data_IF_604070983256
#
_entry.id   IF_604070983256
#
_cell.length_a   1.000
_cell.length_b   1.000
_cell.length_c   1.000
_cell.angle_alpha   90.00
_cell.angle_beta   90.00
_cell.angle_gamma   90.00
#
_symmetry.space_group_name_H-M   'P 1'
#
loop_
_entity.id
_entity.type
_entity.pdbx_description
1 polymer ?
#
# COMPACT_ATOMS: atom_id res chain seq x y z
N UNK A 1 16.76 0.59 23.17
CA UNK A 1 15.07 1.12 22.84
C UNK A 1 15.02 1.25 21.88
N UNK A 2 13.80 0.69 21.49
CA UNK A 2 13.14 0.82 19.90
C UNK A 2 12.82 2.28 19.89
N UNK A 3 13.39 2.91 18.60
CA UNK A 3 12.46 4.20 18.25
C UNK A 3 10.87 3.95 18.11
N UNK A 4 9.97 4.75 18.76
CA UNK A 4 8.42 5.04 18.81
C UNK A 4 8.17 4.89 17.60
N UNK A 5 7.09 4.27 16.90
CA UNK A 5 6.58 4.51 15.39
C UNK A 5 5.78 4.99 16.25
N UNK A 6 5.57 6.61 15.33
CA UNK A 6 4.65 7.95 15.64
C UNK A 6 3.47 6.78 14.13
N UNK A 7 2.20 7.39 14.81
CA UNK A 7 0.66 6.30 14.01
C UNK A 7 0.42 7.94 13.61
N UNK A 8 -0.15 8.27 12.55
CA UNK A 8 -1.11 9.54 11.76
C UNK A 8 -2.56 8.82 11.11
N UNK A 9 -3.54 9.21 11.47
CA UNK A 9 -4.68 8.79 10.46
C UNK A 9 -5.40 10.05 10.51
N UNK A 10 -5.88 10.06 8.45
CA UNK A 10 -6.12 11.61 7.77
C UNK A 10 -7.34 11.32 7.14
N UNK A 11 -7.78 10.70 7.05
CA UNK A 11 -9.23 10.39 6.11
C UNK A 11 -8.54 10.64 4.87
N UNK A 12 -9.67 11.10 4.25
CA UNK A 12 -9.74 11.71 2.50
C UNK A 12 -8.44 13.09 2.78
N UNK A 13 -7.52 12.32 2.02
CA UNK A 13 -6.31 13.13 1.72
C UNK A 13 -6.26 13.87 -0.03
N UNK A 14 -5.99 14.83 -0.49
CA UNK A 14 -5.62 14.54 -1.69
C UNK A 14 -3.92 13.80 -2.02
N UNK A 15 -3.81 13.60 -3.34
CA UNK A 15 -2.51 13.23 -3.19
C UNK A 15 -1.00 13.29 -3.18
N UNK A 16 -0.86 14.74 -4.19
CA UNK A 16 -0.33 15.46 -3.97
C UNK A 16 -0.14 16.40 -2.96
N UNK A 17 -0.92 16.52 -1.65
CA UNK A 17 -0.88 16.71 -0.47
C UNK A 17 0.10 16.07 0.28
N UNK A 18 -0.89 14.87 0.07
CA UNK A 18 0.06 13.42 1.02
C UNK A 18 1.41 13.12 0.05
N UNK A 19 1.71 13.03 -0.29
CA UNK A 19 3.06 13.33 -1.27
C UNK A 19 3.79 14.24 -0.65
N UNK A 20 3.54 15.78 -0.93
CA UNK A 20 4.40 16.44 0.25
C UNK A 20 4.76 15.97 1.23
N UNK A 21 3.56 15.96 2.27
CA UNK A 21 3.88 15.59 3.61
C UNK A 21 4.75 14.21 3.56
N UNK A 22 4.30 13.02 3.16
CA UNK A 22 5.51 12.19 2.69
C UNK A 22 6.80 12.59 2.92
N UNK A 23 7.59 13.68 2.08
CA UNK A 23 8.78 13.97 1.53
C UNK A 23 8.82 14.96 2.86
N UNK A 24 8.38 15.55 3.19
CA UNK A 24 8.84 16.49 4.34
C UNK A 24 8.82 15.58 5.90
N UNK A 25 8.25 14.13 6.23
CA UNK A 25 8.41 13.26 7.16
C UNK A 25 9.25 12.36 6.94
N UNK A 26 9.33 12.08 5.27
CA UNK A 26 10.80 11.29 5.13
C UNK A 26 12.35 12.20 5.60
N UNK A 27 12.60 13.32 5.25
CA UNK A 27 13.68 13.62 5.82
C UNK A 27 13.77 14.45 7.07
N UNK A 28 12.66 14.60 7.94
CA UNK A 28 12.63 14.72 9.27
C UNK A 28 13.36 13.04 9.83
N UNK A 29 12.53 12.19 9.71
CA UNK A 29 13.40 10.69 9.72
C UNK A 29 14.68 10.76 9.60
N UNK A 30 15.49 10.62 7.93
CA UNK A 30 16.41 10.97 7.82
C UNK A 30 16.91 11.27 8.44
N UNK A 31 17.13 12.57 9.04
CA UNK A 31 17.62 13.54 10.03
C UNK A 31 17.61 13.21 11.43
N UNK A 32 16.50 12.13 11.50
CA UNK A 32 17.11 11.34 13.48
C UNK A 32 15.66 12.76 14.19
N UNK A 33 15.42 13.32 13.38
CA UNK A 33 14.33 14.69 13.86
C UNK A 33 12.63 14.23 14.24
N UNK A 34 12.48 13.27 13.85
CA UNK A 34 11.49 12.60 14.20
C UNK A 34 11.53 11.55 14.52
N UNK A 35 10.50 10.96 14.88
CA UNK A 35 10.25 9.18 15.05
C UNK A 35 10.11 8.32 13.63
N UNK A 36 10.08 7.52 13.07
CA UNK A 36 9.18 6.74 12.51
C UNK A 36 7.81 6.79 12.36
N UNK A 37 7.63 6.89 11.06
CA UNK A 37 6.06 7.30 11.14
C UNK A 37 5.16 5.91 10.07
N UNK A 38 4.43 5.89 10.71
CA UNK A 38 3.18 5.17 10.04
C UNK A 38 1.95 6.36 9.44
N UNK A 39 1.17 6.72 8.11
CA UNK A 39 0.29 7.59 8.27
C UNK A 39 -0.55 6.15 7.38
N UNK A 40 -1.93 6.62 7.67
CA UNK A 40 -3.22 5.52 7.36
C UNK A 40 -4.16 6.72 6.88
N UNK A 41 -4.13 6.72 5.24
CA UNK A 41 -5.40 7.51 4.68
C UNK A 41 -6.42 6.93 3.90
N UNK A 42 -7.26 8.02 3.01
CA UNK A 42 -7.76 7.37 1.39
C UNK A 42 -7.43 8.59 1.02
N UNK A 43 -7.09 8.25 -0.30
CA UNK A 43 -7.21 9.40 -1.34
C UNK A 43 -8.78 9.55 -2.57
N UNK A 44 -8.99 10.72 -3.16
CA UNK A 44 -9.74 11.09 -4.05
C UNK A 44 -9.63 9.92 -5.14
N UNK A 45 -10.52 10.05 -5.76
CA UNK A 45 -9.75 8.97 -7.06
C UNK A 45 -8.62 9.47 -7.97
N UNK A 46 -7.81 8.56 -7.74
CA UNK A 46 -6.31 9.03 -8.43
C UNK A 46 -6.16 7.80 -9.15
N UNK A 47 -4.70 7.99 -10.74
CA UNK A 47 -4.34 7.18 -11.25
C UNK A 47 -2.81 7.56 -10.63
N UNK A 48 -2.04 6.53 -10.62
CA UNK A 48 -0.22 7.07 -10.20
C UNK A 48 0.21 5.86 -11.16
N UNK A 49 1.58 6.89 -11.24
CA UNK A 49 2.02 5.82 -12.36
C UNK A 49 3.73 5.60 -11.76
N UNK A 50 3.95 4.49 -11.10
CA UNK A 50 5.73 4.52 -10.86
C UNK A 50 6.44 3.99 -11.86
N UNK A 51 8.54 4.18 -11.64
CA UNK A 51 9.46 4.49 -12.70
C UNK A 51 8.42 3.49 -13.36
N UNK A 52 8.27 2.14 -13.52
CA UNK A 52 8.41 1.06 -14.27
C UNK A 52 6.99 0.94 -15.79
N UNK A 53 6.28 2.15 -15.16
CA UNK A 53 4.74 2.31 -16.43
C UNK A 53 5.18 2.32 -17.66
N UNK A 54 4.52 1.38 -18.03
CA UNK A 54 4.78 1.63 -19.62
C UNK A 54 3.03 2.51 -20.18
N UNK A 55 3.42 3.42 -21.35
CA UNK A 55 2.07 3.91 -22.02
C UNK A 55 1.13 2.80 -21.73
N UNK A 56 1.19 1.74 -22.51
CA UNK A 56 0.26 0.87 -22.72
C UNK A 56 -0.76 0.28 -21.57
N UNK A 57 -0.11 0.37 -20.43
CA UNK A 57 -0.71 0.27 -19.19
C UNK A 57 -1.59 1.31 -18.32
N UNK A 58 -1.50 2.83 -18.99
CA UNK A 58 -2.40 4.12 -18.64
C UNK A 58 -3.81 3.99 -19.05
N UNK A 59 -4.36 4.24 -18.53
CA UNK A 59 -6.02 4.89 -19.49
C UNK A 59 -6.13 5.75 -20.52
N UNK A 60 -6.47 4.92 -21.61
CA UNK A 60 -6.49 5.47 -22.78
C UNK A 60 -7.86 6.50 -23.16
N UNK A 61 -8.51 6.72 -22.12
CA UNK A 61 -9.45 7.66 -22.56
C UNK A 61 -9.42 9.33 -21.93
N UNK A 62 -8.24 9.23 -21.67
CA UNK A 62 -7.62 10.73 -21.41
C UNK A 62 -7.81 10.99 -19.58
N UNK A 63 -7.75 10.06 -18.92
CA UNK A 63 -7.98 9.77 -17.03
C UNK A 63 -6.49 10.75 -16.91
N UNK A 64 -6.54 11.81 -16.06
CA UNK A 64 -4.62 12.13 -15.41
C UNK A 64 -4.43 10.65 -14.93
N UNK A 65 -2.97 11.12 -15.08
CA UNK A 65 -2.10 10.52 -14.25
C UNK A 65 -1.14 11.21 -13.44
N UNK A 66 -0.52 10.75 -12.18
CA UNK A 66 0.19 11.07 -11.62
C UNK A 66 1.35 10.25 -11.68
N UNK A 67 2.41 11.04 -12.57
CA UNK A 67 3.86 10.47 -12.28
C UNK A 67 4.39 10.72 -11.12
N UNK A 68 4.52 9.42 -10.41
CA UNK A 68 5.76 9.34 -9.11
C UNK A 68 6.61 8.21 -9.06
N UNK A 69 7.51 8.53 -7.85
CA UNK A 69 8.90 8.13 -7.86
C UNK A 69 9.11 6.60 -7.17
N UNK A 70 8.09 6.27 -7.16
CA UNK A 70 7.59 4.97 -5.97
C UNK A 70 7.92 3.19 -7.37
N UNK A 71 8.55 2.60 -6.95
CA UNK A 71 8.73 1.02 -7.58
C UNK A 71 7.37 0.74 -7.93
N UNK A 72 7.43 -0.11 -8.68
CA UNK A 72 6.33 -0.63 -9.18
C UNK A 72 5.66 0.26 -10.42
N UNK A 73 4.56 -0.78 -11.36
CA UNK A 73 4.05 -0.10 -12.30
C UNK A 73 2.65 0.82 -11.84
N UNK A 74 1.62 1.46 -12.59
CA UNK A 74 0.13 1.89 -12.63
C UNK A 74 -0.15 1.51 -11.92
N UNK A 75 -1.08 2.22 -10.84
CA UNK A 75 -2.53 1.76 -10.15
C UNK A 75 -3.23 2.86 -9.71
N UNK A 76 -4.39 2.55 -8.99
CA UNK A 76 -5.34 3.10 -8.69
C UNK A 76 -5.20 3.52 -7.12
N UNK A 77 -5.75 4.48 -6.54
CA UNK A 77 -5.91 4.78 -5.11
C UNK A 77 -7.59 6.08 -5.50
N UNK A 78 -8.48 5.51 -4.27
CA UNK A 78 -9.57 6.22 -4.18
C UNK A 78 -10.67 5.96 -2.86
N UNK A 79 -11.49 6.34 -2.77
CA UNK A 79 -12.41 6.43 -1.49
C UNK A 79 -12.69 5.07 -1.26
N UNK A 80 -12.91 3.81 -0.28
CA UNK A 80 -13.16 2.68 0.66
C UNK A 80 -11.51 1.60 0.21
N UNK A 81 -10.76 2.24 -0.14
CA UNK A 81 -8.82 1.80 -0.02
C UNK A 81 -8.07 2.51 0.99
N UNK A 82 -7.66 1.96 2.13
CA UNK A 82 -6.69 2.16 2.38
C UNK A 82 -5.32 1.97 2.62
N UNK A 83 -4.70 3.45 2.58
CA UNK A 83 -3.80 3.44 1.82
C UNK A 83 -3.06 3.78 3.17
N UNK A 84 -1.43 2.85 2.92
CA UNK A 84 -0.51 3.33 4.44
C UNK A 84 0.93 3.50 4.16
N UNK A 85 1.62 4.47 4.42
CA UNK A 85 3.04 4.72 4.41
C UNK A 85 3.93 5.10 5.21
N UNK A 86 4.26 3.92 5.06
CA UNK A 86 5.41 3.16 6.49
C UNK A 86 7.04 4.03 6.03
N UNK A 87 7.09 5.56 6.76
CA UNK A 87 8.15 6.12 6.46
C UNK A 87 8.87 5.93 7.52
N UNK A 88 9.86 5.18 7.32
CA UNK A 88 10.78 4.08 8.52
C UNK A 88 12.04 3.76 8.01
N UNK A 89 13.43 4.29 9.09
CA UNK A 89 14.49 4.40 8.94
C UNK A 89 14.93 2.76 8.66
N UNK A 90 15.07 2.11 8.01
CA UNK A 90 15.71 0.83 7.64
C UNK A 90 16.75 0.33 8.49
N UNK A 91 16.54 -0.81 9.26
CA UNK A 91 17.53 -1.97 10.25
C UNK A 91 18.68 -1.71 8.94
N UNK A 92 18.48 -2.51 7.88
CA UNK A 92 19.74 -3.05 6.83
C UNK A 92 18.83 -2.21 5.95
N UNK A 93 18.81 -0.64 5.21
CA UNK A 93 18.78 -0.47 3.67
C UNK A 93 18.68 -1.19 2.49
N UNK A 94 19.47 -2.11 2.38
CA UNK A 94 20.28 -2.70 1.22
C UNK A 94 18.96 -3.86 1.34
N UNK A 95 18.26 -4.51 2.46
CA UNK A 95 16.95 -5.39 2.45
C UNK A 95 15.78 -5.25 2.14
N UNK A 96 15.35 -4.45 0.72
CA UNK A 96 13.90 -3.53 0.37
C UNK A 96 13.10 -5.08 0.27
N UNK A 97 13.79 -6.41 -0.04
CA UNK A 97 12.74 -7.20 -0.41
C UNK A 97 12.21 -7.67 1.32
N UNK A 98 12.95 -7.88 1.97
CA UNK A 98 12.59 -8.20 3.52
C UNK A 98 11.74 -7.36 4.27
N UNK A 99 11.71 -5.64 3.83
CA UNK A 99 11.03 -5.17 4.44
C UNK A 99 9.22 -5.20 3.75
N UNK A 100 9.84 -5.29 2.08
CA UNK A 100 8.03 -5.69 1.76
C UNK A 100 7.82 -6.93 2.29
N UNK A 101 8.36 -7.89 2.63
CA UNK A 101 7.64 -9.18 2.67
C UNK A 101 7.02 -9.07 4.29
N UNK A 102 7.46 -8.10 5.08
CA UNK A 102 7.18 -7.86 6.33
C UNK A 102 5.68 -7.32 6.50
N UNK A 103 5.66 -5.97 5.64
CA UNK A 103 4.20 -5.64 5.03
C UNK A 103 3.25 -6.63 4.40
N UNK A 104 3.90 -7.36 3.69
CA UNK A 104 2.93 -8.73 3.31
C UNK A 104 2.38 -9.63 4.35
N UNK A 105 3.20 -9.88 5.39
CA UNK A 105 2.85 -10.53 6.25
C UNK A 105 1.75 -9.90 7.08
N UNK A 106 2.27 -8.62 7.62
CA UNK A 106 1.49 -7.94 8.44
C UNK A 106 0.19 -7.95 7.74
N UNK A 107 -0.14 -7.70 6.40
CA UNK A 107 -1.89 -7.89 6.08
C UNK A 107 -1.94 -9.06 5.71
N UNK A 108 -1.64 -9.86 5.15
CA UNK A 108 -2.05 -11.23 5.55
C UNK A 108 -2.55 -11.31 6.92
N UNK A 109 -2.02 -11.27 8.19
CA UNK A 109 -2.35 -10.97 9.03
C UNK A 109 -3.95 -10.56 9.23
N UNK A 110 -4.08 -9.53 8.67
CA UNK A 110 -5.28 -8.49 8.66
C UNK A 110 -6.44 -9.18 7.99
N UNK A 111 -5.60 -10.03 6.56
CA UNK A 111 -6.81 -9.90 6.01
C UNK A 111 -7.08 -11.21 6.69
N UNK A 112 -6.88 -12.08 7.51
CA UNK A 112 -6.62 -13.37 8.30
C UNK A 112 -7.64 -13.30 9.67
N UNK A 113 -7.55 -12.19 10.70
CA UNK A 113 -8.48 -11.48 11.55
C UNK A 113 -9.80 -11.43 11.39
N UNK A 114 -10.22 -11.18 9.85
CA UNK A 114 -11.42 -11.10 8.55
C UNK A 114 -11.87 -12.21 8.60
N UNK A 115 -11.10 -13.26 8.65
CA UNK A 115 -11.22 -14.78 8.00
C UNK A 115 -11.07 -15.05 6.19
N UNK A 116 -10.31 -13.51 6.04
CA UNK A 116 -10.05 -13.97 4.21
C UNK A 116 -8.80 -14.57 4.24
N UNK A 117 -8.50 -15.68 3.81
CA UNK A 117 -7.51 -16.60 3.49
C UNK A 117 -6.43 -15.86 2.33
N UNK A 118 -5.38 -15.23 2.46
CA UNK A 118 -4.66 -14.65 1.84
C UNK A 118 -2.98 -15.25 1.61
N UNK A 119 -2.50 -14.88 0.63
CA UNK A 119 -1.20 -15.35 0.54
C UNK A 119 -0.21 -14.50 -0.53
N UNK A 120 1.14 -15.29 -0.50
CA UNK A 120 2.37 -13.88 -1.46
C UNK A 120 2.17 -14.82 -2.67
N UNK A 121 1.92 -14.33 -4.14
CA UNK A 121 2.23 -15.04 -4.72
C UNK A 121 4.22 -14.58 -5.74
N UNK A 122 4.57 -15.56 -6.11
CA UNK A 122 6.01 -15.69 -6.42
C UNK A 122 5.70 -14.58 -7.52
N UNK A 123 7.12 -13.65 -7.42
CA UNK A 123 7.79 -12.27 -8.32
C UNK A 123 6.30 -11.69 -8.78
N UNK A 124 5.28 -11.21 -7.30
CA UNK A 124 4.10 -10.72 -7.73
C UNK A 124 3.69 -9.72 -6.41
N UNK A 125 4.52 -8.75 -5.96
CA UNK A 125 4.51 -8.21 -4.85
C UNK A 125 3.22 -7.63 -4.75
N UNK A 126 2.34 -7.72 -3.31
CA UNK A 126 1.60 -7.79 -2.50
C UNK A 126 0.87 -8.77 -1.95
N UNK A 127 -0.76 -8.85 -1.47
CA UNK A 127 -1.18 -9.69 -1.39
C UNK A 127 -2.52 -10.46 -1.78
N UNK A 128 -2.58 -11.40 -1.84
CA UNK A 128 -3.39 -12.49 -2.88
C UNK A 128 -4.37 -13.15 -2.12
N UNK A 129 -5.70 -13.39 -3.04
CA UNK A 129 -6.59 -14.47 -2.44
C UNK A 129 -6.58 -15.19 -4.12
N UNK A 130 -6.04 -16.89 -3.67
CA UNK A 130 -5.81 -17.56 -4.57
C UNK A 130 -6.79 -18.91 -3.89
N UNK A 131 -7.78 -19.19 -5.01
CA UNK A 131 -9.01 -20.34 -4.59
C UNK A 131 -9.28 -20.52 -6.54
N UNK A 132 -9.99 -21.53 -6.46
CA UNK A 132 -10.67 -21.86 -7.66
C UNK A 132 -11.08 -20.79 -8.53
N UNK A 133 -11.39 -19.80 -8.02
CA UNK A 133 -11.89 -18.77 -9.09
C UNK A 133 -10.29 -17.68 -9.63
N UNK A 134 -9.27 -18.26 -9.16
CA UNK A 134 -7.67 -17.73 -9.58
C UNK A 134 -7.47 -16.84 -8.81
N UNK A 135 -6.30 -15.93 -8.97
CA UNK A 135 -5.57 -15.05 -8.19
C UNK A 135 -6.18 -13.86 -8.15
N UNK A 136 -6.66 -12.98 -7.29
CA UNK A 136 -7.09 -11.87 -7.05
C UNK A 136 -5.96 -10.63 -5.75
N UNK A 137 -5.57 -9.79 -6.29
CA UNK A 137 -5.11 -9.01 -5.76
C UNK A 137 -5.72 -8.05 -4.55
N UNK A 138 -5.32 -8.60 -3.39
CA UNK A 138 -6.52 -7.57 -2.41
C UNK A 138 -5.81 -6.32 -1.58
N UNK A 139 -4.25 -6.53 -2.02
CA UNK A 139 -3.56 -5.12 -1.37
C UNK A 139 -2.14 -4.95 -1.99
N UNK A 140 -2.48 -4.04 -2.91
CA UNK A 140 -0.69 -3.53 -3.67
C UNK A 140 0.71 -2.78 -2.37
N UNK A 141 1.59 -2.73 -3.25
CA UNK A 141 2.64 -2.27 -2.26
C UNK A 141 3.82 -1.87 -3.19
N UNK A 142 3.93 -0.70 -3.29
CA UNK A 142 5.18 -0.40 -4.34
C UNK A 142 5.54 1.29 -3.10
N UNK A 143 7.40 0.37 -2.98
CA UNK A 143 7.86 1.37 -2.03
C UNK A 143 9.13 2.06 -2.73
N UNK A 144 9.48 3.05 -2.07
CA UNK A 144 10.76 3.50 -2.41
C UNK A 144 11.77 3.60 -1.29
N UNK A 145 12.77 3.51 -1.30
CA UNK A 145 13.93 3.92 -0.29
C UNK A 145 14.80 4.60 -0.86
N UNK A 146 15.05 5.78 0.68
CA UNK A 146 16.26 7.22 0.00
C UNK A 146 16.74 7.37 1.53
N UNK A 147 17.85 7.47 1.62
CA UNK A 147 18.72 7.88 2.58
C UNK A 147 18.61 6.74 3.76
N UNK A 148 18.54 5.96 3.19
CA UNK A 148 18.42 4.44 4.25
C UNK A 148 16.14 4.59 5.00
N UNK A 149 16.05 5.81 4.42
CA UNK A 149 14.21 5.54 4.94
C UNK A 149 13.35 5.07 3.69
N UNK A 150 11.96 4.60 4.12
CA UNK A 150 11.34 4.33 3.55
C UNK A 150 10.04 5.32 2.72
N UNK A 151 9.67 5.72 1.97
CA UNK A 151 8.17 6.21 1.65
C UNK A 151 7.69 5.97 0.03
N UNK A 152 6.04 6.22 -0.03
CA UNK A 152 4.90 5.21 -0.42
C UNK A 152 4.95 4.41 1.09
N UNK A 153 4.28 2.99 0.03
CA UNK A 153 3.54 1.60 0.82
C UNK A 153 3.06 1.05 0.33
N UNK A 154 1.65 0.60 1.04
CA UNK A 154 0.95 -0.09 0.73
C UNK A 154 -0.74 0.35 0.56
N UNK A 155 -1.40 0.03 -0.28
CA UNK A 155 -3.01 -0.13 -0.74
C UNK A 155 -3.75 -1.39 -0.60
N UNK A 156 -4.91 -1.28 0.43
CA UNK A 156 -5.54 -2.58 0.71
C UNK A 156 -7.12 -2.15 0.18
N UNK A 157 -7.35 -3.17 -0.42
CA UNK A 157 -8.79 -2.58 -1.12
C UNK A 157 -9.75 -2.94 0.07
N UNK A 158 -10.37 -2.36 0.91
CA UNK A 158 -11.34 -2.54 2.39
C UNK A 158 -12.57 -2.35 1.15
N UNK A 159 -13.15 -1.32 0.75
CA UNK A 159 -14.54 -1.21 -0.06
C UNK A 159 -14.51 -0.55 -1.12
N UNK A 160 -13.45 -0.43 -1.91
CA UNK A 160 -13.47 0.37 -3.18
C UNK A 160 -14.46 0.17 -4.02
N UNK A 161 -14.64 1.36 -5.05
CA UNK A 161 -15.03 0.75 -6.36
C UNK A 161 -13.92 -0.23 -7.62
N UNK A 162 -14.37 -0.75 -7.29
CA UNK A 162 -13.25 -1.60 -8.39
C UNK A 162 -13.39 -1.59 -10.17
N UNK A 163 -14.23 -1.27 -10.24
CA UNK A 163 -14.58 -0.45 -11.70
C UNK A 163 -13.01 0.66 -12.38
N UNK A 164 -12.99 1.05 -11.12
CA UNK A 164 -11.38 1.79 -11.70
C UNK A 164 -10.32 1.01 -12.12
N UNK A 165 -9.93 -0.17 -11.72
CA UNK A 165 -9.50 -1.15 -11.84
C UNK A 165 -9.23 -1.22 -13.71
N UNK A 166 -10.38 -1.31 -14.23
CA UNK A 166 -11.18 -2.24 -15.66
C UNK A 166 -10.12 -1.01 -16.70
N UNK A 167 -9.76 0.30 -16.29
CA UNK A 167 -8.79 1.32 -17.08
C UNK A 167 -7.26 1.04 -17.73
N UNK A 168 -6.92 0.02 -16.47
CA UNK A 168 -5.22 0.05 -16.55
C UNK A 168 -5.21 -1.29 -16.78
N UNK A 169 -3.67 -1.44 -16.53
CA UNK A 169 -3.37 -2.79 -16.41
C UNK A 169 -2.15 -3.35 -15.16
N UNK A 170 -3.12 -2.83 -13.97
CA UNK A 170 -2.64 -2.79 -12.69
C UNK A 170 -1.74 -3.48 -12.18
N UNK A 171 -0.23 -2.86 -11.93
CA UNK A 171 0.82 -3.90 -11.65
C UNK A 171 1.70 -4.66 -13.00
N UNK A 172 0.96 -4.19 -14.17
CA UNK A 172 1.57 -4.84 -15.75
C UNK A 172 1.16 -5.84 -15.45
N UNK A 173 0.06 -6.86 -14.91
CA UNK A 173 -0.19 -8.21 -14.72
C UNK A 173 -2.09 -7.80 -15.23
N UNK A 174 -1.75 -8.65 -16.70
CA UNK A 174 -2.98 -8.99 -17.72
C UNK A 174 -3.52 -10.23 -17.16
N UNK A 175 -3.23 -11.01 -16.42
CA UNK A 175 -3.35 -12.60 -16.05
C UNK A 175 -4.21 -12.84 -14.34
N UNK A 176 -4.24 -11.59 -13.54
CA UNK A 176 -4.69 -11.59 -12.56
C UNK A 176 -5.65 -10.54 -11.78
N UNK A 177 -6.73 -10.78 -11.36
CA UNK A 177 -8.28 -9.71 -11.14
C UNK A 177 -7.70 -9.12 -10.02
N UNK A 178 -8.43 -7.67 -9.71
CA UNK A 178 -7.94 -7.21 -8.09
C UNK A 178 -9.42 -7.77 -7.67
N UNK A 179 -9.46 -7.67 -5.99
CA UNK A 179 -10.53 -8.05 -5.12
C UNK A 179 -10.72 -6.99 -3.86
N UNK A 180 -11.60 -7.09 -3.22
CA UNK A 180 -11.62 -5.99 -1.96
C UNK A 180 -12.42 -6.98 -0.66
N UNK A 181 -12.18 -6.66 0.14
CA UNK A 181 -12.18 -6.87 2.00
C UNK A 181 -13.63 -7.37 1.44
N UNK A 182 -14.64 -6.26 0.74
CA UNK A 182 -16.28 -6.11 0.97
C UNK A 182 -16.56 -7.56 0.08
N UNK A 183 -15.97 -7.59 -1.04
CA UNK A 183 -16.29 -8.96 -1.94
C UNK A 183 -15.99 -10.23 -1.10
N UNK A 184 -14.97 -10.13 -0.99
CA UNK A 184 -14.17 -11.95 -0.30
C UNK A 184 -15.48 -11.68 0.92
N UNK A 185 -15.67 -11.18 1.68
CA UNK A 185 -16.46 -11.12 2.98
C UNK A 185 -17.93 -11.64 2.66
N UNK A 186 -18.32 -11.21 1.40
CA UNK A 186 -19.90 -10.60 0.88
C UNK A 186 -20.81 -9.96 1.93
N UNK A 187 -20.12 -8.72 2.62
CA UNK A 187 -20.60 -8.04 3.33
C UNK A 187 -19.72 -6.26 3.19
N UNK A 188 -21.39 -5.62 3.74
CA UNK A 188 -20.10 -4.59 4.35
C UNK A 188 -19.50 -4.23 5.08
N UNK A 189 -18.29 -3.41 4.57
CA UNK A 189 -16.96 -3.16 5.66
C UNK A 189 -16.77 -1.43 5.49
N UNK A 190 -16.13 -1.07 6.46
CA UNK A 190 -15.19 0.70 6.24
C UNK A 190 -14.14 0.40 6.65
N UNK A 191 -13.12 1.23 6.14
CA UNK A 191 -12.02 1.89 6.39
C UNK A 191 -11.84 1.63 7.75
N UNK A 192 -12.74 2.59 8.65
CA UNK A 192 -13.09 2.51 9.37
C UNK A 192 -12.59 0.99 11.00
N UNK A 193 -13.75 0.64 10.11
CA UNK A 193 -13.56 -1.32 10.66
C UNK A 193 -12.16 -2.21 10.70
N UNK A 194 -11.54 -1.55 9.76
CA UNK A 194 -10.05 -2.23 9.27
C UNK A 194 -8.89 -1.44 9.82
N UNK A 195 -8.70 -0.02 9.98
CA UNK A 195 -7.84 0.53 10.82
C UNK A 195 -7.12 0.22 11.74
N UNK A 196 -8.23 -0.65 13.24
CA UNK A 196 -7.24 -0.88 14.35
C UNK A 196 -6.84 -2.03 14.10
N UNK A 197 -6.83 -3.29 13.14
CA UNK A 197 -6.28 -3.93 13.02
C UNK A 197 -5.07 -4.18 11.87
N UNK A 198 -5.36 -2.96 10.78
CA UNK A 198 -3.91 -3.00 10.32
C UNK A 198 -2.81 -2.02 11.38
N UNK A 199 -3.51 -1.07 12.16
CA UNK A 199 -2.36 -0.53 12.92
C UNK A 199 -1.43 -1.63 13.72
N UNK A 200 -2.30 -2.94 14.45
CA UNK A 200 -1.54 -3.50 15.44
C UNK A 200 -1.00 -4.29 14.51
N UNK A 201 -1.15 -4.78 13.64
CA UNK A 201 -0.31 -5.46 12.63
C UNK A 201 0.97 -4.93 11.65
N UNK A 202 0.73 -3.90 11.20
CA UNK A 202 2.20 -3.17 10.72
C UNK A 202 2.99 -2.78 11.70
N UNK A 203 2.46 -2.14 13.16
CA UNK A 203 2.96 -2.23 14.09
C UNK A 203 4.13 -2.95 14.31
N UNK A 204 3.37 -4.25 14.70
CA UNK A 204 4.76 -5.55 14.77
C UNK A 204 5.28 -5.70 14.18
N UNK A 205 4.74 -5.87 12.19
CA UNK A 205 5.59 -6.17 11.16
C UNK A 205 7.17 -5.27 11.12
N UNK A 206 6.45 -3.87 11.22
CA UNK A 206 7.43 -2.29 10.93
C UNK A 206 8.67 -2.31 12.01
N UNK A 207 8.13 -3.09 13.44
CA UNK A 207 8.98 -2.79 14.59
C UNK A 207 10.31 -4.01 14.49
N UNK A 208 10.19 -4.63 13.09
CA UNK A 208 11.05 -6.06 13.14
C UNK A 208 12.46 -5.34 12.58
N UNK A 209 11.57 -4.45 11.65
CA UNK A 209 12.26 -3.99 9.98
C UNK A 209 13.23 -2.54 10.75
N UNK A 210 12.64 -1.94 11.05
CA UNK A 210 13.44 -0.36 11.72
C UNK A 210 14.05 -0.42 12.13
N UNK A 211 14.93 0.75 12.18
CA UNK A 211 16.48 0.70 13.11
C UNK A 211 15.56 1.68 14.22
#
# INVERSE_FOLDING_TARGET
MKSPLALTREGLVEYSEALAQQRAIHAEVAQGLRPNTLILLEHPSVYTAGKRTSELEKPTDGTPVIDVDRGGKITWHGPGQLVGYPIVKLAKPTELVGFVREIEAGLIKVCSEFGINTQRVDGRSGVWVCDERGERKIAAIGIRVAQGVSMHGFALNVNPELAAFNRIIPCGISDAAVTSMADELSRDISVDDVIPVVEKYLFESLMKVSA
#
